data_IF_318551124782
#
_entry.id   IF_318551124782
#
_cell.length_a   1.000
_cell.length_b   1.000
_cell.length_c   1.000
_cell.angle_alpha   90.00
_cell.angle_beta   90.00
_cell.angle_gamma   90.00
#
_symmetry.space_group_name_H-M   'P 1'
#
loop_
_entity.id
_entity.type
_entity.pdbx_description
1 polymer ?
2 non-polymer ?
3 non-polymer ?
4 water ?
#
# COMPACT_ATOMS: atom_id res chain seq x y z
N UNK A 1 -17.75 -10.75 14.18
CA UNK A 1 -16.55 -10.64 13.37
C UNK A 1 -16.79 -11.14 11.96
N UNK A 2 -16.88 -10.20 11.01
CA UNK A 2 -17.10 -10.52 9.62
C UNK A 2 -15.93 -10.04 8.77
N UNK A 3 -15.83 -10.59 7.57
CA UNK A 3 -14.96 -10.01 6.55
C UNK A 3 -15.64 -8.74 6.06
N UNK A 4 -15.16 -7.60 6.54
CA UNK A 4 -15.75 -6.30 6.21
C UNK A 4 -14.96 -5.71 5.04
N UNK A 5 -15.59 -5.68 3.86
CA UNK A 5 -14.90 -5.23 2.66
C UNK A 5 -14.74 -3.72 2.61
N UNK A 6 -15.67 -2.96 3.19
CA UNK A 6 -15.48 -1.51 3.27
C UNK A 6 -14.27 -1.17 4.13
N UNK A 7 -14.16 -1.81 5.30
CA UNK A 7 -12.97 -1.63 6.14
C UNK A 7 -11.72 -2.15 5.45
N UNK A 8 -11.79 -3.38 4.92
CA UNK A 8 -10.60 -4.01 4.36
C UNK A 8 -10.06 -3.24 3.16
N UNK A 9 -10.94 -2.77 2.28
CA UNK A 9 -10.47 -2.05 1.10
C UNK A 9 -9.91 -0.68 1.45
N UNK A 10 -10.40 -0.05 2.52
CA UNK A 10 -9.84 1.23 2.95
C UNK A 10 -8.41 1.05 3.47
N UNK A 11 -8.20 0.07 4.35
CA UNK A 11 -6.86 -0.20 4.85
C UNK A 11 -5.94 -0.64 3.71
N UNK A 12 -6.47 -1.39 2.75
CA UNK A 12 -5.66 -1.79 1.61
C UNK A 12 -5.36 -0.62 0.69
N UNK A 13 -6.33 0.28 0.51
CA UNK A 13 -6.06 1.51 -0.23
C UNK A 13 -5.03 2.36 0.49
N UNK A 14 -5.06 2.37 1.83
CA UNK A 14 -4.07 3.09 2.61
C UNK A 14 -2.67 2.58 2.33
N UNK A 15 -2.52 1.28 2.10
CA UNK A 15 -1.21 0.71 1.80
C UNK A 15 -0.75 1.02 0.38
N UNK A 16 -1.56 1.72 -0.41
CA UNK A 16 -1.12 2.23 -1.69
C UNK A 16 -0.11 3.34 -1.59
N UNK A 17 -0.09 4.08 -0.47
CA UNK A 17 0.89 5.15 -0.33
C UNK A 17 2.30 4.61 -0.15
N UNK A 18 2.58 3.69 0.79
CA UNK A 18 3.93 3.11 0.82
C UNK A 18 4.24 2.29 -0.42
N UNK A 19 3.25 1.62 -1.02
CA UNK A 19 3.49 0.85 -2.24
C UNK A 19 3.96 1.74 -3.38
N UNK A 20 3.46 2.98 -3.45
CA UNK A 20 3.91 3.89 -4.51
C UNK A 20 5.37 4.31 -4.29
N UNK A 21 5.79 4.47 -3.02
CA UNK A 21 7.17 4.82 -2.75
C UNK A 21 8.12 3.77 -3.31
N UNK A 22 7.73 2.49 -3.20
CA UNK A 22 8.53 1.44 -3.80
C UNK A 22 8.44 1.44 -5.31
N UNK A 23 7.25 1.70 -5.85
CA UNK A 23 7.03 1.63 -7.29
C UNK A 23 7.80 2.71 -8.03
N UNK A 24 8.10 3.83 -7.38
CA UNK A 24 8.78 4.96 -8.02
C UNK A 24 10.29 4.89 -7.85
N UNK A 25 10.84 3.70 -7.67
CA UNK A 25 12.26 3.50 -7.47
C UNK A 25 12.88 2.96 -8.76
N UNK A 26 13.97 3.58 -9.18
CA UNK A 26 14.86 3.19 -10.27
C UNK A 26 15.99 2.31 -9.77
N UNK A 27 16.45 1.29 -10.53
CA UNK A 27 17.61 0.53 -10.07
C UNK A 27 18.77 1.48 -9.88
N UNK A 28 19.24 1.61 -8.64
CA UNK A 28 20.19 2.65 -8.30
C UNK A 28 21.63 2.17 -8.38
N UNK A 29 22.50 3.04 -8.91
CA UNK A 29 23.92 2.71 -8.94
C UNK A 29 24.52 2.84 -7.55
N UNK A 30 23.98 3.75 -6.74
CA UNK A 30 24.46 3.92 -5.38
C UNK A 30 24.03 2.75 -4.49
N UNK A 31 22.81 2.24 -4.70
CA UNK A 31 22.32 1.19 -3.82
C UNK A 31 23.02 -0.14 -4.09
N UNK A 32 23.29 -0.46 -5.35
CA UNK A 32 23.87 -1.76 -5.65
C UNK A 32 25.39 -1.78 -5.50
N UNK A 33 26.00 -0.62 -5.26
CA UNK A 33 27.41 -0.57 -4.90
C UNK A 33 27.62 -0.69 -3.40
N UNK A 34 26.55 -0.54 -2.62
CA UNK A 34 26.65 -0.65 -1.17
C UNK A 34 27.02 -2.06 -0.75
N UNK A 35 27.88 -2.17 0.25
CA UNK A 35 28.29 -3.46 0.79
C UNK A 35 27.17 -4.04 1.64
N UNK A 36 26.47 -4.98 1.11
CA UNK A 36 25.35 -5.60 1.79
C UNK A 36 25.80 -6.85 2.56
N UNK A 37 25.08 -7.22 3.62
CA UNK A 37 25.40 -8.47 4.33
C UNK A 37 25.03 -9.68 3.50
N UNK A 38 25.52 -10.85 3.95
CA UNK A 38 25.30 -12.08 3.20
C UNK A 38 23.82 -12.47 3.19
N UNK A 39 23.06 -12.08 4.22
CA UNK A 39 21.65 -12.44 4.32
C UNK A 39 20.73 -11.41 3.66
N UNK A 40 21.29 -10.46 2.92
CA UNK A 40 20.47 -9.50 2.19
C UNK A 40 19.79 -10.20 1.02
N UNK A 41 18.46 -10.17 0.92
CA UNK A 41 17.79 -10.87 -0.17
C UNK A 41 17.90 -10.06 -1.46
N UNK A 42 17.69 -10.71 -2.62
CA UNK A 42 17.66 -9.95 -3.87
C UNK A 42 16.55 -8.93 -3.88
N UNK A 43 16.68 -7.94 -4.78
CA UNK A 43 15.77 -6.80 -4.77
C UNK A 43 14.32 -7.21 -5.05
N UNK A 44 14.12 -8.26 -5.84
CA UNK A 44 12.76 -8.66 -6.20
C UNK A 44 11.98 -9.22 -5.01
N UNK A 45 12.67 -9.68 -3.96
CA UNK A 45 12.00 -10.28 -2.81
C UNK A 45 11.18 -9.24 -2.06
N UNK A 46 11.62 -7.97 -2.06
CA UNK A 46 10.99 -6.97 -1.19
C UNK A 46 9.57 -6.62 -1.65
N UNK A 47 9.30 -6.34 -2.93
CA UNK A 47 7.90 -6.06 -3.31
C UNK A 47 6.97 -7.23 -3.08
N UNK A 48 7.46 -8.47 -3.18
CA UNK A 48 6.61 -9.62 -2.88
C UNK A 48 6.27 -9.68 -1.40
N UNK A 49 7.25 -9.42 -0.53
CA UNK A 49 7.01 -9.45 0.90
C UNK A 49 6.05 -8.34 1.32
N UNK A 50 6.24 -7.12 0.79
CA UNK A 50 5.41 -6.01 1.20
C UNK A 50 3.95 -6.23 0.80
N UNK A 51 3.71 -6.76 -0.40
CA UNK A 51 2.33 -6.99 -0.83
C UNK A 51 1.63 -7.98 0.10
N UNK A 52 2.33 -9.03 0.52
CA UNK A 52 1.77 -9.96 1.49
C UNK A 52 1.54 -9.30 2.83
N UNK A 53 2.50 -8.47 3.28
CA UNK A 53 2.36 -7.81 4.57
C UNK A 53 1.24 -6.78 4.52
N UNK A 54 1.08 -6.10 3.38
CA UNK A 54 -0.02 -5.14 3.24
C UNK A 54 -1.37 -5.81 3.46
N UNK A 55 -1.53 -7.04 2.94
CA UNK A 55 -2.79 -7.75 3.12
C UNK A 55 -2.94 -8.26 4.55
N UNK A 56 -1.86 -8.79 5.14
CA UNK A 56 -1.93 -9.25 6.51
C UNK A 56 -2.23 -8.09 7.45
N UNK A 57 -1.51 -6.99 7.27
CA UNK A 57 -1.73 -5.79 8.08
C UNK A 57 -3.12 -5.20 7.83
N UNK A 58 -3.61 -5.23 6.59
CA UNK A 58 -4.96 -4.75 6.29
C UNK A 58 -6.02 -5.63 6.94
N UNK A 59 -5.90 -6.96 6.81
CA UNK A 59 -6.89 -7.86 7.40
C UNK A 59 -6.91 -7.75 8.91
N UNK A 60 -5.73 -7.61 9.53
CA UNK A 60 -5.67 -7.46 10.99
C UNK A 60 -6.37 -6.18 11.44
N UNK A 61 -6.10 -5.07 10.76
CA UNK A 61 -6.77 -3.82 11.11
C UNK A 61 -8.27 -3.93 10.90
N UNK A 62 -8.71 -4.65 9.86
CA UNK A 62 -10.13 -4.82 9.60
C UNK A 62 -10.81 -5.55 10.75
N UNK A 63 -10.16 -6.55 11.33
CA UNK A 63 -10.72 -7.25 12.47
C UNK A 63 -10.85 -6.34 13.68
N UNK A 64 -9.79 -5.58 13.97
CA UNK A 64 -9.77 -4.71 15.14
C UNK A 64 -10.80 -3.60 15.03
N UNK A 65 -10.98 -3.05 13.83
CA UNK A 65 -11.87 -1.91 13.67
C UNK A 65 -13.33 -2.27 13.92
N UNK A 66 -13.68 -3.55 14.05
CA UNK A 66 -15.03 -3.94 14.37
C UNK A 66 -15.26 -4.11 15.88
N UNK A 67 -14.21 -4.03 16.69
CA UNK A 67 -14.32 -4.27 18.12
C UNK A 67 -14.35 -2.96 18.90
N UNK A 68 -15.00 -2.98 20.05
CA UNK A 68 -15.12 -1.81 20.91
C UNK A 68 -13.82 -1.57 21.66
N UNK A 69 -13.45 -0.29 21.81
CA UNK A 69 -12.22 0.07 22.47
C UNK A 69 -10.98 -0.04 21.60
N UNK A 70 -11.14 -0.02 20.28
CA UNK A 70 -10.02 -0.18 19.37
C UNK A 70 -9.35 1.13 19.00
N UNK A 71 -9.79 2.24 19.59
CA UNK A 71 -9.26 3.54 19.20
C UNK A 71 -7.76 3.64 19.37
N UNK A 72 -7.24 3.19 20.52
CA UNK A 72 -5.81 3.26 20.76
C UNK A 72 -5.04 2.38 19.78
N UNK A 73 -5.57 1.19 19.49
CA UNK A 73 -4.89 0.29 18.57
C UNK A 73 -4.81 0.89 17.17
N UNK A 74 -5.92 1.44 16.69
CA UNK A 74 -5.91 2.05 15.36
C UNK A 74 -5.06 3.32 15.33
N UNK A 75 -4.90 3.99 16.47
CA UNK A 75 -3.98 5.11 16.54
C UNK A 75 -2.53 4.65 16.35
N UNK A 76 -2.14 3.58 17.04
CA UNK A 76 -0.84 2.97 16.78
C UNK A 76 -0.72 2.54 15.32
N UNK A 77 -1.83 2.06 14.74
CA UNK A 77 -1.79 1.58 13.37
C UNK A 77 -1.58 2.72 12.38
N UNK A 78 -2.22 3.86 12.61
CA UNK A 78 -2.01 5.01 11.72
C UNK A 78 -0.59 5.52 11.80
N UNK A 79 0.01 5.49 13.00
CA UNK A 79 1.38 5.94 13.16
C UNK A 79 2.35 4.98 12.49
N UNK A 80 2.09 3.67 12.63
CA UNK A 80 2.94 2.66 12.00
C UNK A 80 2.97 2.82 10.49
N UNK A 81 1.80 3.02 9.88
CA UNK A 81 1.73 3.14 8.42
C UNK A 81 2.35 4.44 7.94
N UNK A 82 2.22 5.52 8.71
CA UNK A 82 2.78 6.81 8.33
C UNK A 82 4.31 6.73 8.26
N UNK A 83 4.94 6.20 9.31
CA UNK A 83 6.40 6.09 9.31
C UNK A 83 6.90 5.03 8.33
N UNK A 84 6.07 4.02 8.03
CA UNK A 84 6.38 3.09 6.95
C UNK A 84 6.50 3.82 5.62
N UNK A 85 5.54 4.70 5.33
CA UNK A 85 5.60 5.51 4.11
C UNK A 85 6.82 6.41 4.09
N UNK A 86 7.33 6.79 5.27
CA UNK A 86 8.42 7.76 5.36
C UNK A 86 9.77 7.16 5.02
N UNK A 87 9.99 5.88 5.29
CA UNK A 87 11.34 5.32 5.24
C UNK A 87 11.92 5.34 3.83
N UNK A 88 11.19 4.76 2.87
CA UNK A 88 11.76 4.58 1.53
C UNK A 88 12.21 5.89 0.87
N UNK A 89 11.47 7.00 0.96
CA UNK A 89 12.02 8.25 0.43
C UNK A 89 13.25 8.74 1.19
N UNK A 90 13.33 8.48 2.50
CA UNK A 90 14.48 8.95 3.27
C UNK A 90 15.72 8.14 2.93
N UNK A 91 15.56 6.83 2.74
CA UNK A 91 16.71 5.96 2.46
C UNK A 91 17.15 6.08 1.00
N UNK A 92 16.25 5.76 0.07
CA UNK A 92 16.63 5.74 -1.35
C UNK A 92 16.65 7.13 -1.96
N UNK A 93 15.62 7.94 -1.70
CA UNK A 93 15.55 9.25 -2.31
C UNK A 93 16.61 10.21 -1.82
N UNK A 94 16.64 10.44 -0.50
CA UNK A 94 17.54 11.42 0.08
C UNK A 94 18.91 10.83 0.42
N UNK A 95 19.05 9.50 0.39
CA UNK A 95 20.30 8.82 0.71
C UNK A 95 20.80 9.17 2.11
N UNK A 96 19.87 9.39 3.05
CA UNK A 96 20.20 9.71 4.43
C UNK A 96 20.07 8.44 5.26
N UNK A 97 21.15 7.67 5.35
CA UNK A 97 21.08 6.35 5.98
C UNK A 97 20.87 6.48 7.48
N UNK A 98 21.57 7.42 8.12
CA UNK A 98 21.42 7.59 9.56
C UNK A 98 20.01 8.05 9.92
N UNK A 99 19.47 9.01 9.16
CA UNK A 99 18.10 9.45 9.38
C UNK A 99 17.12 8.31 9.10
N UNK A 100 17.38 7.52 8.06
CA UNK A 100 16.50 6.40 7.72
C UNK A 100 16.50 5.35 8.81
N UNK A 101 17.63 5.15 9.50
CA UNK A 101 17.67 4.21 10.60
C UNK A 101 16.79 4.66 11.76
N UNK A 102 16.78 5.96 12.05
CA UNK A 102 15.90 6.48 13.08
C UNK A 102 14.44 6.32 12.68
N UNK A 103 14.13 6.53 11.40
CA UNK A 103 12.76 6.35 10.92
C UNK A 103 12.31 4.91 11.11
N UNK A 104 13.10 3.95 10.63
CA UNK A 104 12.70 2.56 10.66
C UNK A 104 12.59 2.06 12.10
N UNK A 105 13.35 2.65 13.03
CA UNK A 105 13.22 2.28 14.42
C UNK A 105 11.91 2.80 15.01
N UNK A 106 11.55 4.04 14.67
CA UNK A 106 10.24 4.57 15.06
C UNK A 106 9.13 3.70 14.47
N UNK A 107 9.30 3.25 13.23
CA UNK A 107 8.33 2.35 12.63
C UNK A 107 8.24 1.05 13.42
N UNK A 108 9.39 0.46 13.78
CA UNK A 108 9.40 -0.80 14.52
C UNK A 108 8.62 -0.70 15.82
N UNK A 109 8.86 0.36 16.59
CA UNK A 109 8.18 0.50 17.87
C UNK A 109 6.68 0.66 17.68
N UNK A 110 6.26 1.34 16.63
CA UNK A 110 4.83 1.49 16.38
C UNK A 110 4.23 0.20 15.83
N UNK A 111 5.02 -0.59 15.10
CA UNK A 111 4.56 -1.92 14.70
C UNK A 111 4.41 -2.82 15.93
N UNK A 112 5.40 -2.79 16.83
CA UNK A 112 5.31 -3.57 18.06
C UNK A 112 4.16 -3.12 18.94
N UNK A 113 3.93 -1.80 19.01
CA UNK A 113 2.82 -1.28 19.79
C UNK A 113 1.47 -1.71 19.21
N UNK A 114 1.33 -1.62 17.88
CA UNK A 114 0.10 -2.07 17.23
C UNK A 114 -0.16 -3.54 17.49
N UNK A 115 0.88 -4.37 17.39
CA UNK A 115 0.72 -5.80 17.62
C UNK A 115 0.30 -6.09 19.06
N UNK A 116 0.91 -5.40 20.03
CA UNK A 116 0.52 -5.59 21.42
C UNK A 116 -0.93 -5.17 21.66
N UNK A 117 -1.30 -3.99 21.16
CA UNK A 117 -2.68 -3.53 21.34
C UNK A 117 -3.67 -4.40 20.58
N UNK A 118 -3.26 -4.94 19.43
CA UNK A 118 -4.11 -5.86 18.70
C UNK A 118 -4.33 -7.15 19.48
N UNK A 119 -3.26 -7.68 20.09
CA UNK A 119 -3.39 -8.89 20.90
C UNK A 119 -4.33 -8.70 22.08
N UNK A 120 -4.35 -7.49 22.65
CA UNK A 120 -5.26 -7.21 23.76
C UNK A 120 -6.71 -7.24 23.34
N UNK A 121 -7.00 -7.07 22.05
CA UNK A 121 -8.37 -7.06 21.56
C UNK A 121 -8.74 -8.29 20.76
N UNK A 122 -7.80 -8.89 20.04
CA UNK A 122 -8.10 -10.04 19.18
C UNK A 122 -6.81 -10.81 18.93
N UNK A 123 -6.82 -12.09 19.26
CA UNK A 123 -5.62 -12.91 19.13
C UNK A 123 -5.16 -13.01 17.68
N UNK A 124 -6.10 -13.26 16.76
CA UNK A 124 -5.72 -13.47 15.37
C UNK A 124 -5.17 -12.19 14.73
N UNK A 125 -5.77 -11.05 15.07
CA UNK A 125 -5.22 -9.77 14.62
C UNK A 125 -3.80 -9.58 15.13
N UNK A 126 -3.52 -10.05 16.34
CA UNK A 126 -2.16 -10.01 16.86
C UNK A 126 -1.26 -10.99 16.12
N UNK A 127 -1.75 -12.20 15.87
CA UNK A 127 -0.96 -13.20 15.16
C UNK A 127 -0.59 -12.73 13.77
N UNK A 128 -1.54 -12.09 13.08
CA UNK A 128 -1.28 -11.60 11.73
C UNK A 128 -0.17 -10.55 11.71
N UNK A 129 0.03 -9.83 12.81
CA UNK A 129 1.08 -8.82 12.86
C UNK A 129 2.44 -9.40 13.20
N UNK A 130 2.52 -10.63 13.67
CA UNK A 130 3.81 -11.23 14.02
C UNK A 130 4.76 -11.29 12.83
N UNK A 131 4.36 -11.76 11.64
CA UNK A 131 5.28 -11.67 10.49
C UNK A 131 5.61 -10.24 10.11
N UNK A 132 4.74 -9.28 10.43
CA UNK A 132 5.09 -7.87 10.20
C UNK A 132 6.20 -7.42 11.13
N UNK A 133 6.14 -7.80 12.41
CA UNK A 133 7.20 -7.42 13.34
C UNK A 133 8.51 -8.14 13.02
N UNK A 134 8.44 -9.38 12.53
CA UNK A 134 9.65 -10.10 12.16
C UNK A 134 10.33 -9.42 10.98
N UNK A 135 9.55 -9.03 9.97
CA UNK A 135 10.10 -8.34 8.82
C UNK A 135 10.63 -6.96 9.21
N UNK A 136 9.94 -6.29 10.14
CA UNK A 136 10.40 -4.97 10.59
C UNK A 136 11.73 -5.07 11.34
N UNK A 137 11.90 -6.10 12.17
CA UNK A 137 13.19 -6.32 12.81
C UNK A 137 14.28 -6.61 11.78
N UNK A 138 13.95 -7.45 10.80
CA UNK A 138 14.87 -7.72 9.70
C UNK A 138 15.21 -6.45 8.93
N UNK A 139 14.20 -5.61 8.65
CA UNK A 139 14.43 -4.37 7.91
C UNK A 139 15.32 -3.41 8.69
N UNK A 140 15.12 -3.33 10.01
CA UNK A 140 15.98 -2.47 10.83
C UNK A 140 17.43 -2.93 10.75
N UNK A 141 17.66 -4.25 10.80
CA UNK A 141 19.03 -4.76 10.76
C UNK A 141 19.74 -4.42 9.47
N UNK A 142 19.02 -4.44 8.34
CA UNK A 142 19.64 -4.12 7.05
C UNK A 142 20.04 -2.65 6.97
N UNK A 143 19.19 -1.76 7.50
CA UNK A 143 19.55 -0.35 7.53
C UNK A 143 20.79 -0.13 8.40
N UNK A 144 20.90 -0.89 9.50
CA UNK A 144 22.06 -0.78 10.36
C UNK A 144 23.32 -1.28 9.65
N UNK A 145 23.22 -2.42 8.96
CA UNK A 145 24.39 -2.98 8.28
C UNK A 145 24.76 -2.15 7.06
N UNK A 146 23.78 -1.65 6.32
CA UNK A 146 24.07 -0.77 5.18
C UNK A 146 24.90 0.43 5.61
N UNK A 147 24.63 0.96 6.80
CA UNK A 147 25.36 2.13 7.27
C UNK A 147 26.79 1.78 7.69
N UNK A 148 26.95 0.72 8.47
CA UNK A 148 28.27 0.42 9.03
C UNK A 148 29.18 -0.29 8.05
N UNK A 149 28.65 -0.88 6.97
CA UNK A 149 29.45 -1.55 5.96
C UNK A 149 29.76 -0.66 4.75
N UNK A 150 29.43 0.63 4.80
CA UNK A 150 29.67 1.49 3.65
C UNK A 150 30.14 2.87 4.08
N UNK A 151 30.53 3.65 3.09
CA UNK A 151 30.87 5.06 3.28
C UNK A 151 29.60 5.89 3.41
N UNK A 152 29.58 6.78 4.39
CA UNK A 152 28.45 7.67 4.61
C UNK A 152 28.95 9.10 4.54
N UNK A 153 28.41 9.88 3.61
CA UNK A 153 28.72 11.29 3.55
C UNK A 153 27.81 12.05 4.50
N UNK A 154 28.20 13.27 4.89
CA UNK A 154 27.34 14.06 5.78
C UNK A 154 26.00 14.36 5.11
N UNK A 155 24.93 14.23 5.89
CA UNK A 155 23.59 14.45 5.36
C UNK A 155 23.32 15.94 5.18
N UNK A 156 22.40 16.25 4.28
CA UNK A 156 22.09 17.62 3.88
C UNK A 156 21.77 18.53 5.07
N UNK B 3 -11.19 14.37 26.67
CA UNK B 3 -9.85 14.54 26.11
C UNK B 3 -8.89 13.45 26.59
N UNK B 4 -8.57 12.52 25.69
CA UNK B 4 -7.68 11.40 25.99
C UNK B 4 -6.27 11.79 25.57
N UNK B 5 -5.38 11.96 26.55
CA UNK B 5 -4.03 12.43 26.26
C UNK B 5 -3.18 11.34 25.63
N UNK B 6 -3.43 10.08 26.00
CA UNK B 6 -2.73 8.97 25.37
C UNK B 6 -3.09 8.88 23.89
N UNK B 7 -4.39 8.99 23.58
CA UNK B 7 -4.83 8.99 22.19
C UNK B 7 -4.26 10.18 21.43
N UNK B 8 -4.37 11.38 22.01
CA UNK B 8 -3.97 12.59 21.29
C UNK B 8 -2.48 12.58 20.97
N UNK B 9 -1.65 12.15 21.93
CA UNK B 9 -0.21 12.17 21.71
C UNK B 9 0.22 11.12 20.70
N UNK B 10 -0.52 10.01 20.60
CA UNK B 10 -0.22 9.04 19.56
C UNK B 10 -0.51 9.60 18.18
N UNK B 11 -1.69 10.20 18.00
CA UNK B 11 -2.03 10.77 16.70
C UNK B 11 -1.07 11.89 16.33
N UNK B 12 -0.65 12.70 17.30
CA UNK B 12 0.29 13.77 16.99
C UNK B 12 1.68 13.21 16.67
N UNK B 13 2.09 12.16 17.38
CA UNK B 13 3.33 11.48 17.03
C UNK B 13 3.25 10.89 15.62
N UNK B 14 2.06 10.42 15.22
CA UNK B 14 1.87 9.92 13.87
C UNK B 14 2.17 11.00 12.83
N UNK B 15 1.82 12.26 13.13
CA UNK B 15 2.13 13.35 12.22
C UNK B 15 3.59 13.78 12.28
N UNK B 16 4.43 13.10 13.07
CA UNK B 16 5.85 13.32 12.99
C UNK B 16 6.46 12.80 11.70
N UNK B 17 5.80 11.83 11.06
CA UNK B 17 6.31 11.33 9.79
C UNK B 17 6.11 12.34 8.66
N UNK B 18 4.91 12.88 8.42
CA UNK B 18 4.81 13.95 7.40
C UNK B 18 5.56 15.22 7.80
N UNK B 19 5.62 15.55 9.09
CA UNK B 19 6.40 16.71 9.51
C UNK B 19 7.88 16.50 9.22
N UNK B 20 8.34 15.25 9.28
CA UNK B 20 9.74 14.96 8.97
C UNK B 20 10.04 15.17 7.49
N UNK B 21 9.09 14.85 6.61
CA UNK B 21 9.29 15.06 5.18
C UNK B 21 9.54 16.54 4.87
N UNK B 22 8.86 17.43 5.59
CA UNK B 22 9.10 18.85 5.39
C UNK B 22 10.45 19.30 5.91
N UNK B 23 10.86 18.78 7.08
CA UNK B 23 12.13 19.21 7.67
C UNK B 23 13.33 18.73 6.87
N UNK B 24 13.20 17.60 6.18
CA UNK B 24 14.32 17.00 5.43
C UNK B 24 14.26 17.43 3.96
N UNK B 25 13.12 17.95 3.51
CA UNK B 25 12.98 18.41 2.10
C UNK B 25 12.38 19.81 2.10
N UNK B 26 13.13 20.78 2.63
CA UNK B 26 12.65 22.19 2.65
C UNK B 26 12.54 22.68 1.20
N UNK B 27 11.87 23.82 0.93
CA UNK B 27 11.70 24.30 -0.44
C UNK B 27 13.09 24.62 -1.02
N UNK B 28 13.30 24.39 -2.31
CA UNK B 28 14.65 24.52 -2.94
C UNK B 28 14.54 25.42 -4.16
N UNK B 29 15.65 25.82 -4.74
CA UNK B 29 15.60 26.81 -5.84
C UNK B 29 14.74 26.21 -6.96
N UNK B 30 14.88 24.91 -7.21
CA UNK B 30 13.95 24.27 -8.17
C UNK B 30 12.54 24.76 -7.86
N UNK B 31 12.12 24.71 -6.59
CA UNK B 31 10.74 25.10 -6.33
C UNK B 31 10.54 26.59 -6.59
N UNK B 32 11.54 27.42 -6.29
CA UNK B 32 11.35 28.86 -6.46
C UNK B 32 11.59 29.31 -7.89
N UNK B 33 12.06 28.42 -8.76
CA UNK B 33 12.16 28.72 -10.18
C UNK B 33 10.90 28.39 -10.95
N UNK B 34 10.00 27.61 -10.37
CA UNK B 34 8.78 27.20 -11.05
C UNK B 34 7.83 28.38 -11.24
N UNK B 35 7.08 28.34 -12.34
CA UNK B 35 6.07 29.35 -12.63
C UNK B 35 4.85 29.13 -11.75
N UNK B 36 4.66 29.97 -10.75
CA UNK B 36 3.56 29.86 -9.80
C UNK B 36 2.36 30.69 -10.24
N UNK B 37 1.16 30.32 -9.80
CA UNK B 37 -0.02 31.16 -10.09
C UNK B 37 0.03 32.46 -9.32
N UNK B 38 -0.85 33.38 -9.70
CA UNK B 38 -0.85 34.72 -9.10
C UNK B 38 -1.25 34.67 -7.63
N UNK B 39 -2.02 33.68 -7.22
CA UNK B 39 -2.49 33.56 -5.84
C UNK B 39 -1.57 32.74 -4.95
N UNK B 40 -0.34 32.49 -5.38
CA UNK B 40 0.59 31.72 -4.57
C UNK B 40 0.96 32.50 -3.31
N UNK B 41 0.76 31.94 -2.12
CA UNK B 41 1.05 32.69 -0.88
C UNK B 41 2.53 32.71 -0.59
N UNK B 42 2.99 33.61 0.29
CA UNK B 42 4.40 33.63 0.67
C UNK B 42 4.82 32.33 1.36
N UNK B 43 6.14 32.12 1.40
CA UNK B 43 6.68 30.84 1.84
C UNK B 43 6.34 30.53 3.29
N UNK B 44 6.17 31.55 4.13
CA UNK B 44 5.91 31.31 5.54
C UNK B 44 4.53 30.71 5.79
N UNK B 45 3.60 30.84 4.84
CA UNK B 45 2.23 30.36 5.06
C UNK B 45 2.20 28.84 5.18
N UNK B 46 3.06 28.15 4.43
CA UNK B 46 2.93 26.69 4.36
C UNK B 46 3.34 25.98 5.65
N UNK B 47 4.51 26.25 6.25
CA UNK B 47 4.83 25.57 7.52
C UNK B 47 3.87 25.90 8.65
N UNK B 48 3.33 27.12 8.68
CA UNK B 48 2.34 27.46 9.69
C UNK B 48 1.04 26.70 9.49
N UNK B 49 0.61 26.54 8.24
CA UNK B 49 -0.63 25.84 7.97
C UNK B 49 -0.54 24.36 8.36
N UNK B 50 0.56 23.69 7.97
CA UNK B 50 0.67 22.26 8.25
C UNK B 50 0.77 22.00 9.75
N UNK B 51 1.51 22.83 10.48
CA UNK B 51 1.59 22.65 11.93
C UNK B 51 0.23 22.83 12.59
N UNK B 52 -0.56 23.80 12.10
CA UNK B 52 -1.91 23.97 12.61
C UNK B 52 -2.78 22.75 12.31
N UNK B 53 -2.67 22.21 11.09
CA UNK B 53 -3.49 21.06 10.72
C UNK B 53 -3.09 19.81 11.48
N UNK B 54 -1.79 19.64 11.76
CA UNK B 54 -1.34 18.47 12.51
C UNK B 54 -2.01 18.40 13.88
N UNK B 55 -2.12 19.54 14.57
CA UNK B 55 -2.77 19.55 15.87
C UNK B 55 -4.28 19.40 15.76
N UNK B 56 -4.88 20.07 14.77
CA UNK B 56 -6.32 19.99 14.59
C UNK B 56 -6.76 18.56 14.24
N UNK B 57 -6.10 17.95 13.26
CA UNK B 57 -6.48 16.59 12.86
C UNK B 57 -6.22 15.59 13.98
N UNK B 58 -5.13 15.78 14.74
CA UNK B 58 -4.86 14.91 15.89
C UNK B 58 -5.94 15.07 16.95
N UNK B 59 -6.33 16.31 17.24
CA UNK B 59 -7.37 16.54 18.22
C UNK B 59 -8.69 15.95 17.77
N UNK B 60 -9.01 16.07 16.48
CA UNK B 60 -10.25 15.50 15.95
C UNK B 60 -10.24 13.98 16.05
N UNK B 61 -9.13 13.34 15.65
CA UNK B 61 -9.07 11.88 15.70
C UNK B 61 -9.21 11.35 17.11
N UNK B 62 -8.65 12.05 18.11
CA UNK B 62 -8.75 11.60 19.50
C UNK B 62 -10.20 11.56 19.96
N UNK B 63 -11.00 12.55 19.56
CA UNK B 63 -12.41 12.54 19.93
C UNK B 63 -13.13 11.35 19.30
N UNK B 64 -12.87 11.10 18.01
CA UNK B 64 -13.55 10.02 17.30
C UNK B 64 -13.13 8.66 17.86
N UNK B 65 -11.86 8.51 18.23
CA UNK B 65 -11.36 7.22 18.69
C UNK B 65 -11.96 6.79 20.03
N UNK B 66 -12.67 7.67 20.72
CA UNK B 66 -13.34 7.33 21.97
C UNK B 66 -14.78 6.85 21.77
N UNK B 67 -15.31 6.96 20.56
CA UNK B 67 -16.71 6.64 20.29
C UNK B 67 -16.84 5.27 19.64
N UNK B 68 -18.00 4.65 19.85
CA UNK B 68 -18.28 3.34 19.30
C UNK B 68 -18.60 3.45 17.82
N UNK B 69 -18.12 2.48 17.05
CA UNK B 69 -18.34 2.49 15.62
C UNK B 69 -17.42 3.40 14.84
N UNK B 70 -16.28 3.76 15.41
CA UNK B 70 -15.34 4.68 14.76
C UNK B 70 -14.32 3.97 13.88
N UNK B 71 -14.42 2.65 13.73
CA UNK B 71 -13.41 1.91 12.98
C UNK B 71 -13.25 2.42 11.56
N UNK B 72 -14.37 2.64 10.87
CA UNK B 72 -14.31 3.11 9.49
C UNK B 72 -13.67 4.50 9.41
N UNK B 73 -14.04 5.39 10.34
CA UNK B 73 -13.47 6.73 10.33
C UNK B 73 -11.96 6.68 10.54
N UNK B 74 -11.51 5.90 11.51
CA UNK B 74 -10.07 5.79 11.76
C UNK B 74 -9.36 5.09 10.62
N UNK B 75 -10.07 4.24 9.87
CA UNK B 75 -9.50 3.68 8.65
C UNK B 75 -9.29 4.78 7.61
N UNK B 76 -10.31 5.62 7.38
CA UNK B 76 -10.16 6.78 6.53
C UNK B 76 -9.04 7.69 7.02
N UNK B 77 -8.91 7.83 8.35
CA UNK B 77 -7.88 8.71 8.91
C UNK B 77 -6.49 8.17 8.64
N UNK B 78 -6.32 6.85 8.74
CA UNK B 78 -5.02 6.25 8.43
C UNK B 78 -4.67 6.40 6.96
N UNK B 79 -5.67 6.33 6.08
CA UNK B 79 -5.40 6.44 4.65
C UNK B 79 -4.98 7.85 4.26
N UNK B 80 -5.70 8.88 4.77
CA UNK B 80 -5.34 10.25 4.43
C UNK B 80 -3.95 10.60 4.94
N UNK B 81 -3.59 10.16 6.15
CA UNK B 81 -2.29 10.51 6.71
C UNK B 81 -1.16 9.85 5.92
N UNK B 82 -1.38 8.61 5.46
CA UNK B 82 -0.37 7.93 4.66
C UNK B 82 -0.12 8.69 3.36
N UNK B 83 -1.19 9.04 2.64
CA UNK B 83 -1.03 9.79 1.39
C UNK B 83 -0.55 11.20 1.66
N UNK B 84 -0.85 11.75 2.84
CA UNK B 84 -0.25 13.01 3.24
C UNK B 84 1.25 12.89 3.35
N UNK B 85 1.73 11.84 4.02
CA UNK B 85 3.17 11.61 4.13
C UNK B 85 3.81 11.40 2.76
N UNK B 86 3.03 10.88 1.80
CA UNK B 86 3.58 10.51 0.51
C UNK B 86 3.82 11.72 -0.40
N UNK B 87 3.01 12.77 -0.27
CA UNK B 87 3.01 13.83 -1.28
C UNK B 87 4.35 14.56 -1.33
N UNK B 88 4.79 15.10 -0.19
CA UNK B 88 5.96 15.98 -0.21
C UNK B 88 7.21 15.31 -0.79
N UNK B 89 7.53 14.05 -0.51
CA UNK B 89 8.66 13.43 -1.21
C UNK B 89 8.45 13.24 -2.69
N UNK B 90 7.21 13.02 -3.16
CA UNK B 90 7.00 12.84 -4.59
C UNK B 90 7.16 14.17 -5.33
N UNK B 91 6.64 15.25 -4.75
CA UNK B 91 6.71 16.55 -5.41
C UNK B 91 8.08 17.18 -5.26
N UNK B 92 8.53 17.40 -4.02
CA UNK B 92 9.79 18.08 -3.79
C UNK B 92 10.98 17.15 -3.99
N UNK B 93 10.94 15.95 -3.43
CA UNK B 93 12.06 15.04 -3.51
C UNK B 93 12.32 14.51 -4.91
N UNK B 94 11.32 13.86 -5.49
CA UNK B 94 11.46 13.22 -6.80
C UNK B 94 11.16 14.16 -7.96
N UNK B 95 10.56 15.32 -7.69
CA UNK B 95 10.18 16.29 -8.72
C UNK B 95 9.26 15.66 -9.76
N UNK B 96 8.40 14.74 -9.34
CA UNK B 96 7.43 14.09 -10.22
C UNK B 96 6.08 14.78 -10.00
N UNK B 97 5.83 15.83 -10.76
CA UNK B 97 4.65 16.65 -10.51
C UNK B 97 3.37 15.92 -10.89
N UNK B 98 3.37 15.23 -12.04
CA UNK B 98 2.16 14.53 -12.48
C UNK B 98 1.80 13.41 -11.51
N UNK B 99 2.80 12.65 -11.06
CA UNK B 99 2.52 11.60 -10.07
C UNK B 99 2.04 12.22 -8.76
N UNK B 100 2.64 13.35 -8.36
CA UNK B 100 2.23 14.00 -7.12
C UNK B 100 0.78 14.50 -7.19
N UNK B 101 0.32 14.87 -8.38
CA UNK B 101 -1.07 15.30 -8.51
C UNK B 101 -2.04 14.16 -8.20
N UNK B 102 -1.70 12.95 -8.66
CA UNK B 102 -2.53 11.80 -8.31
C UNK B 102 -2.48 11.52 -6.81
N UNK B 103 -1.31 11.69 -6.19
CA UNK B 103 -1.17 11.48 -4.75
C UNK B 103 -2.07 12.46 -3.98
N UNK B 104 -1.95 13.75 -4.30
CA UNK B 104 -2.72 14.75 -3.57
C UNK B 104 -4.22 14.62 -3.84
N UNK B 105 -4.60 14.10 -5.01
CA UNK B 105 -6.02 13.92 -5.29
C UNK B 105 -6.60 12.75 -4.49
N UNK B 106 -5.85 11.64 -4.41
CA UNK B 106 -6.25 10.55 -3.52
C UNK B 106 -6.31 11.02 -2.08
N UNK B 107 -5.34 11.84 -1.67
CA UNK B 107 -5.36 12.40 -0.32
C UNK B 107 -6.61 13.23 -0.10
N UNK B 108 -6.96 14.07 -1.07
CA UNK B 108 -8.16 14.90 -0.97
C UNK B 108 -9.40 14.05 -0.75
N UNK B 109 -9.53 12.95 -1.51
CA UNK B 109 -10.70 12.09 -1.36
C UNK B 109 -10.76 11.47 0.03
N UNK B 110 -9.62 11.11 0.59
CA UNK B 110 -9.59 10.51 1.91
C UNK B 110 -9.76 11.54 3.02
N UNK B 111 -9.31 12.78 2.82
CA UNK B 111 -9.60 13.84 3.78
C UNK B 111 -11.08 14.16 3.78
N UNK B 112 -11.69 14.23 2.59
CA UNK B 112 -13.13 14.44 2.51
C UNK B 112 -13.89 13.28 3.14
N UNK B 113 -13.41 12.05 2.92
CA UNK B 113 -14.04 10.89 3.54
C UNK B 113 -13.90 10.90 5.05
N UNK B 114 -12.70 11.23 5.54
CA UNK B 114 -12.51 11.31 7.00
C UNK B 114 -13.42 12.36 7.61
N UNK B 115 -13.53 13.53 6.96
CA UNK B 115 -14.36 14.59 7.49
C UNK B 115 -15.83 14.18 7.53
N UNK B 116 -16.31 13.53 6.47
CA UNK B 116 -17.69 13.05 6.45
C UNK B 116 -17.92 12.00 7.52
N UNK B 117 -17.00 11.04 7.64
CA UNK B 117 -17.14 10.00 8.65
C UNK B 117 -17.05 10.57 10.06
N UNK B 118 -16.25 11.62 10.24
CA UNK B 118 -16.18 12.29 11.53
C UNK B 118 -17.50 12.99 11.87
N UNK B 119 -18.10 13.65 10.87
CA UNK B 119 -19.38 14.32 11.09
C UNK B 119 -20.47 13.34 11.50
N UNK B 120 -20.43 12.11 10.98
CA UNK B 120 -21.44 11.12 11.34
C UNK B 120 -21.36 10.71 12.81
N UNK B 121 -20.21 10.87 13.44
CA UNK B 121 -20.02 10.46 14.83
C UNK B 121 -19.89 11.62 15.81
N UNK B 122 -19.30 12.74 15.39
CA UNK B 122 -19.07 13.86 16.29
C UNK B 122 -18.88 15.12 15.45
N UNK B 123 -19.71 16.14 15.71
CA UNK B 123 -19.67 17.36 14.91
C UNK B 123 -18.33 18.08 15.05
N UNK B 124 -17.79 18.16 16.27
CA UNK B 124 -16.58 18.95 16.48
C UNK B 124 -15.39 18.35 15.76
N UNK B 125 -15.27 17.02 15.77
CA UNK B 125 -14.23 16.36 14.99
C UNK B 125 -14.38 16.66 13.50
N UNK B 126 -15.63 16.77 13.03
CA UNK B 126 -15.86 17.16 11.65
C UNK B 126 -15.48 18.60 11.38
N UNK B 127 -15.83 19.50 12.31
CA UNK B 127 -15.50 20.91 12.14
C UNK B 127 -13.98 21.11 12.09
N UNK B 128 -13.25 20.40 12.95
CA UNK B 128 -11.79 20.54 12.97
C UNK B 128 -11.17 20.10 11.64
N UNK B 129 -11.82 19.18 10.92
CA UNK B 129 -11.30 18.73 9.64
C UNK B 129 -11.70 19.62 8.49
N UNK B 130 -12.65 20.55 8.68
CA UNK B 130 -13.08 21.44 7.60
C UNK B 130 -11.92 22.28 7.06
N UNK B 131 -11.09 22.92 7.89
CA UNK B 131 -9.92 23.63 7.33
C UNK B 131 -8.93 22.69 6.67
N UNK B 132 -8.91 21.41 7.03
CA UNK B 132 -8.04 20.45 6.35
C UNK B 132 -8.51 20.21 4.91
N UNK B 133 -9.82 20.06 4.71
CA UNK B 133 -10.31 19.88 3.34
C UNK B 133 -10.11 21.14 2.51
N UNK B 134 -10.24 22.32 3.12
CA UNK B 134 -10.00 23.56 2.39
C UNK B 134 -8.54 23.65 1.97
N UNK B 135 -7.62 23.32 2.89
CA UNK B 135 -6.21 23.36 2.57
C UNK B 135 -5.86 22.31 1.52
N UNK B 136 -6.50 21.15 1.56
CA UNK B 136 -6.23 20.12 0.57
C UNK B 136 -6.65 20.57 -0.82
N UNK B 137 -7.79 21.28 -0.92
CA UNK B 137 -8.19 21.87 -2.19
C UNK B 137 -7.15 22.87 -2.66
N UNK B 138 -6.62 23.68 -1.74
CA UNK B 138 -5.53 24.59 -2.07
C UNK B 138 -4.30 23.81 -2.56
N UNK B 139 -3.95 22.73 -1.87
CA UNK B 139 -2.78 21.94 -2.27
C UNK B 139 -2.98 21.29 -3.63
N UNK B 140 -4.20 20.79 -3.90
CA UNK B 140 -4.48 20.22 -5.20
C UNK B 140 -4.35 21.28 -6.30
N UNK B 141 -4.88 22.47 -6.05
CA UNK B 141 -4.80 23.53 -7.04
C UNK B 141 -3.37 23.93 -7.35
N UNK B 142 -2.52 23.94 -6.32
CA UNK B 142 -1.12 24.31 -6.54
C UNK B 142 -0.40 23.26 -7.37
N UNK B 143 -0.67 21.98 -7.11
CA UNK B 143 -0.07 20.91 -7.91
C UNK B 143 -0.53 20.98 -9.36
N UNK B 144 -1.81 21.30 -9.58
CA UNK B 144 -2.31 21.44 -10.94
C UNK B 144 -1.67 22.62 -11.66
N UNK B 145 -1.59 23.76 -10.97
CA UNK B 145 -1.02 24.95 -11.58
C UNK B 145 0.49 24.81 -11.80
N UNK B 146 1.18 24.17 -10.85
CA UNK B 146 2.60 23.90 -11.04
C UNK B 146 2.84 23.13 -12.33
N UNK B 147 1.94 22.20 -12.64
CA UNK B 147 2.07 21.43 -13.88
C UNK B 147 1.67 22.26 -15.10
N UNK B 148 0.55 22.98 -15.00
CA UNK B 148 -0.01 23.63 -16.19
C UNK B 148 0.76 24.88 -16.59
N UNK B 149 1.45 25.54 -15.66
CA UNK B 149 2.25 26.70 -15.98
C UNK B 149 3.72 26.38 -16.13
N UNK B 150 4.08 25.09 -16.10
CA UNK B 150 5.46 24.64 -16.28
C UNK B 150 5.49 23.40 -17.15
N UNK B 151 4.55 23.28 -18.08
CA UNK B 151 4.44 22.09 -18.92
C UNK B 151 5.67 21.88 -19.79
N UNK B 152 6.43 22.92 -20.07
CA UNK B 152 7.64 22.81 -20.88
C UNK B 152 8.79 22.11 -20.16
N UNK B 153 8.60 21.54 -18.96
CA UNK B 153 9.65 20.79 -18.30
C UNK B 153 9.29 19.32 -18.25
N UNK B 154 10.26 18.42 -18.43
CA UNK B 154 9.95 16.98 -18.37
C UNK B 154 9.38 16.55 -17.03
N UNK B 155 9.73 17.25 -15.94
CA UNK B 155 9.23 16.89 -14.63
C UNK B 155 7.74 17.15 -14.47
N UNK B 156 7.14 17.97 -15.34
CA UNK B 156 5.74 18.33 -15.21
C UNK B 156 4.81 17.32 -15.87
N UNK B 157 5.32 16.47 -16.76
CA UNK B 157 4.48 15.53 -17.49
C UNK B 157 4.77 14.09 -17.11
N UNK C 2 -16.66 -32.43 4.41
CA UNK C 2 -16.28 -33.58 3.60
C UNK C 2 -15.28 -33.20 2.51
N UNK C 3 -14.54 -34.19 2.03
CA UNK C 3 -13.55 -34.01 0.97
C UNK C 3 -14.05 -34.73 -0.28
N UNK C 4 -14.50 -33.95 -1.26
CA UNK C 4 -15.03 -34.51 -2.50
C UNK C 4 -13.90 -34.53 -3.53
N UNK C 5 -13.40 -35.73 -3.84
CA UNK C 5 -12.26 -35.84 -4.74
C UNK C 5 -12.66 -35.65 -6.20
N UNK C 6 -13.88 -36.01 -6.58
CA UNK C 6 -14.34 -35.77 -7.93
C UNK C 6 -14.43 -34.27 -8.22
N UNK C 7 -15.00 -33.52 -7.27
CA UNK C 7 -15.05 -32.06 -7.40
C UNK C 7 -13.65 -31.46 -7.44
N UNK C 8 -12.81 -31.87 -6.50
CA UNK C 8 -11.48 -31.28 -6.36
C UNK C 8 -10.63 -31.53 -7.61
N UNK C 9 -10.67 -32.76 -8.13
CA UNK C 9 -9.84 -33.08 -9.29
C UNK C 9 -10.35 -32.39 -10.55
N UNK C 10 -11.66 -32.15 -10.65
CA UNK C 10 -12.19 -31.41 -11.78
C UNK C 10 -11.71 -29.95 -11.75
N UNK C 11 -11.81 -29.32 -10.58
CA UNK C 11 -11.34 -27.94 -10.44
C UNK C 11 -9.84 -27.86 -10.70
N UNK C 12 -9.08 -28.87 -10.28
CA UNK C 12 -7.65 -28.87 -10.53
C UNK C 12 -7.35 -29.09 -12.01
N UNK C 13 -8.12 -29.95 -12.67
CA UNK C 13 -8.00 -30.12 -14.12
C UNK C 13 -8.34 -28.83 -14.86
N UNK C 14 -9.29 -28.05 -14.34
CA UNK C 14 -9.63 -26.77 -14.96
C UNK C 14 -8.40 -25.85 -15.00
N UNK C 15 -7.56 -25.89 -13.96
CA UNK C 15 -6.37 -25.06 -13.95
C UNK C 15 -5.27 -25.60 -14.85
N UNK C 16 -5.53 -26.71 -15.56
CA UNK C 16 -4.60 -27.16 -16.58
C UNK C 16 -4.57 -26.24 -17.79
N UNK C 17 -5.63 -25.47 -18.04
CA UNK C 17 -5.63 -24.54 -19.16
C UNK C 17 -4.69 -23.36 -18.91
N UNK C 18 -4.77 -22.63 -17.78
CA UNK C 18 -3.75 -21.60 -17.52
C UNK C 18 -2.37 -22.19 -17.34
N UNK C 19 -2.26 -23.39 -16.77
CA UNK C 19 -0.96 -24.05 -16.64
C UNK C 19 -0.35 -24.36 -18.00
N UNK C 20 -1.20 -24.64 -19.00
CA UNK C 20 -0.70 -24.93 -20.35
C UNK C 20 -0.04 -23.71 -20.97
N UNK C 21 -0.53 -22.50 -20.64
CA UNK C 21 0.05 -21.28 -21.17
C UNK C 21 1.53 -21.16 -20.85
N UNK C 22 1.98 -21.71 -19.72
CA UNK C 22 3.40 -21.63 -19.37
C UNK C 22 4.27 -22.42 -20.33
N UNK C 23 3.80 -23.57 -20.78
CA UNK C 23 4.60 -24.40 -21.68
C UNK C 23 4.85 -23.73 -23.03
N UNK C 24 3.98 -22.81 -23.45
CA UNK C 24 4.06 -22.13 -24.74
C UNK C 24 4.80 -20.80 -24.66
N UNK C 25 5.78 -20.66 -23.78
CA UNK C 25 6.45 -19.40 -23.50
C UNK C 25 7.95 -19.54 -23.77
N UNK C 26 8.41 -19.04 -24.91
CA UNK C 26 9.85 -19.06 -25.17
C UNK C 26 10.55 -17.90 -24.46
N UNK C 27 11.66 -18.16 -23.78
CA UNK C 27 12.43 -17.07 -23.15
C UNK C 27 12.99 -16.10 -24.18
N UNK C 28 13.05 -14.82 -23.81
CA UNK C 28 13.50 -13.81 -24.76
C UNK C 28 15.03 -13.71 -24.72
N UNK C 29 15.59 -13.05 -25.73
CA UNK C 29 17.04 -12.94 -25.85
C UNK C 29 17.60 -11.92 -24.86
N UNK C 30 18.91 -11.67 -24.98
CA UNK C 30 19.60 -10.73 -24.09
C UNK C 30 19.23 -9.28 -24.39
N UNK C 31 18.93 -8.94 -25.65
CA UNK C 31 18.67 -7.54 -25.99
C UNK C 31 17.38 -7.04 -25.37
N UNK C 32 16.40 -7.92 -25.17
CA UNK C 32 15.06 -7.60 -24.66
C UNK C 32 15.00 -7.47 -23.13
N UNK C 33 16.14 -7.51 -22.43
CA UNK C 33 16.10 -7.43 -20.97
C UNK C 33 15.94 -6.02 -20.42
N UNK C 34 16.17 -4.98 -21.23
CA UNK C 34 16.01 -3.61 -20.74
C UNK C 34 14.54 -3.22 -20.50
N UNK C 35 13.59 -3.92 -21.12
CA UNK C 35 12.17 -3.59 -20.98
C UNK C 35 11.55 -4.02 -19.65
N UNK C 36 12.18 -4.91 -18.89
CA UNK C 36 11.49 -5.38 -17.69
C UNK C 36 11.76 -4.47 -16.50
N UNK C 37 10.86 -4.42 -15.53
CA UNK C 37 11.09 -3.59 -14.33
C UNK C 37 12.21 -4.16 -13.48
N UNK C 38 12.70 -3.32 -12.57
CA UNK C 38 13.84 -3.72 -11.74
C UNK C 38 13.46 -4.81 -10.75
N UNK C 39 12.20 -4.84 -10.30
CA UNK C 39 11.76 -5.82 -9.33
C UNK C 39 11.15 -7.06 -9.99
N UNK C 40 11.37 -7.25 -11.28
CA UNK C 40 10.86 -8.44 -11.96
C UNK C 40 11.56 -9.68 -11.40
N UNK C 41 10.83 -10.65 -10.89
CA UNK C 41 11.47 -11.81 -10.25
C UNK C 41 11.98 -12.79 -11.28
N UNK C 42 12.86 -13.71 -10.89
CA UNK C 42 13.31 -14.75 -11.81
C UNK C 42 12.16 -15.63 -12.27
N UNK C 43 12.37 -16.29 -13.41
CA UNK C 43 11.28 -17.00 -14.07
C UNK C 43 10.76 -18.17 -13.23
N UNK C 44 11.59 -18.75 -12.36
CA UNK C 44 11.15 -19.92 -11.60
C UNK C 44 10.08 -19.60 -10.56
N UNK C 45 9.93 -18.34 -10.14
CA UNK C 45 8.97 -18.01 -9.09
C UNK C 45 7.53 -18.23 -9.57
N UNK C 46 7.26 -18.00 -10.86
CA UNK C 46 5.87 -18.01 -11.31
C UNK C 46 5.27 -19.41 -11.29
N UNK C 47 5.91 -20.45 -11.84
CA UNK C 47 5.31 -21.79 -11.72
C UNK C 47 5.17 -22.24 -10.28
N UNK C 48 6.08 -21.81 -9.39
CA UNK C 48 5.94 -22.16 -7.99
C UNK C 48 4.74 -21.46 -7.36
N UNK C 49 4.55 -20.18 -7.66
CA UNK C 49 3.41 -19.45 -7.12
C UNK C 49 2.10 -19.96 -7.71
N UNK C 50 2.05 -20.12 -9.04
CA UNK C 50 0.80 -20.50 -9.70
C UNK C 50 0.35 -21.90 -9.29
N UNK C 51 1.28 -22.85 -9.22
CA UNK C 51 0.91 -24.20 -8.81
C UNK C 51 0.38 -24.23 -7.38
N UNK C 52 0.96 -23.40 -6.51
CA UNK C 52 0.42 -23.28 -5.15
C UNK C 52 -1.00 -22.73 -5.17
N UNK C 53 -1.24 -21.71 -6.00
CA UNK C 53 -2.56 -21.12 -6.08
C UNK C 53 -3.57 -22.07 -6.74
N UNK C 54 -3.14 -22.84 -7.74
CA UNK C 54 -4.03 -23.78 -8.39
C UNK C 54 -4.61 -24.78 -7.39
N UNK C 55 -3.78 -25.27 -6.47
CA UNK C 55 -4.27 -26.21 -5.47
C UNK C 55 -5.14 -25.51 -4.44
N UNK C 56 -4.75 -24.31 -4.01
CA UNK C 56 -5.54 -23.58 -3.02
C UNK C 56 -6.91 -23.21 -3.57
N UNK C 57 -6.95 -22.62 -4.77
CA UNK C 57 -8.23 -22.23 -5.35
C UNK C 57 -9.12 -23.44 -5.63
N UNK C 58 -8.52 -24.55 -6.09
CA UNK C 58 -9.29 -25.77 -6.33
C UNK C 58 -9.86 -26.33 -5.03
N UNK C 59 -9.05 -26.39 -3.97
CA UNK C 59 -9.56 -26.87 -2.68
C UNK C 59 -10.65 -25.95 -2.15
N UNK C 60 -10.49 -24.64 -2.35
CA UNK C 60 -11.52 -23.70 -1.94
C UNK C 60 -12.80 -23.90 -2.75
N UNK C 61 -12.66 -24.05 -4.07
CA UNK C 61 -13.84 -24.25 -4.91
C UNK C 61 -14.57 -25.54 -4.54
N UNK C 62 -13.83 -26.59 -4.18
CA UNK C 62 -14.47 -27.84 -3.80
C UNK C 62 -15.32 -27.67 -2.56
N UNK C 63 -14.85 -26.90 -1.58
CA UNK C 63 -15.65 -26.65 -0.39
C UNK C 63 -16.91 -25.87 -0.73
N UNK C 64 -16.78 -24.84 -1.56
CA UNK C 64 -17.94 -24.01 -1.89
C UNK C 64 -18.95 -24.81 -2.70
N UNK C 65 -18.49 -25.65 -3.63
CA UNK C 65 -19.38 -26.38 -4.51
C UNK C 65 -20.20 -27.44 -3.79
N UNK C 66 -19.89 -27.74 -2.53
CA UNK C 66 -20.69 -28.68 -1.74
C UNK C 66 -21.77 -27.99 -0.94
N UNK C 67 -21.79 -26.66 -0.88
CA UNK C 67 -22.73 -25.92 -0.07
C UNK C 67 -23.86 -25.36 -0.93
N UNK C 68 -25.03 -25.21 -0.31
CA UNK C 68 -26.19 -24.69 -1.01
C UNK C 68 -26.08 -23.19 -1.20
N UNK C 69 -26.55 -22.70 -2.35
CA UNK C 69 -26.44 -21.29 -2.67
C UNK C 69 -25.11 -20.87 -3.21
N UNK C 70 -24.33 -21.80 -3.75
CA UNK C 70 -22.99 -21.51 -4.25
C UNK C 70 -22.98 -21.05 -5.71
N UNK C 71 -24.15 -20.90 -6.34
CA UNK C 71 -24.17 -20.58 -7.75
C UNK C 71 -23.44 -19.31 -8.10
N UNK C 72 -23.70 -18.24 -7.33
CA UNK C 72 -23.05 -16.97 -7.63
C UNK C 72 -21.53 -17.06 -7.43
N UNK C 73 -21.11 -17.73 -6.35
CA UNK C 73 -19.68 -17.88 -6.07
C UNK C 73 -18.98 -18.65 -7.19
N UNK C 74 -19.59 -19.75 -7.64
CA UNK C 74 -18.98 -20.53 -8.71
C UNK C 74 -19.01 -19.79 -10.04
N UNK C 75 -19.97 -18.89 -10.23
CA UNK C 75 -19.97 -18.03 -11.41
C UNK C 75 -18.78 -17.08 -11.38
N UNK C 76 -18.55 -16.41 -10.25
CA UNK C 76 -17.35 -15.59 -10.10
C UNK C 76 -16.10 -16.43 -10.32
N UNK C 77 -16.11 -17.69 -9.88
CA UNK C 77 -14.94 -18.54 -10.02
C UNK C 77 -14.66 -18.86 -11.49
N UNK C 78 -15.71 -19.10 -12.27
CA UNK C 78 -15.50 -19.35 -13.70
C UNK C 78 -14.97 -18.11 -14.40
N UNK C 79 -15.43 -16.92 -14.00
CA UNK C 79 -14.95 -15.70 -14.62
C UNK C 79 -13.49 -15.44 -14.25
N UNK C 80 -13.15 -15.64 -12.97
CA UNK C 80 -11.78 -15.45 -12.51
C UNK C 80 -10.82 -16.37 -13.25
N UNK C 81 -11.21 -17.64 -13.42
CA UNK C 81 -10.33 -18.61 -14.06
C UNK C 81 -10.18 -18.32 -15.56
N UNK C 82 -11.25 -17.85 -16.20
CA UNK C 82 -11.17 -17.55 -17.63
C UNK C 82 -10.21 -16.39 -17.88
N UNK C 83 -10.37 -15.29 -17.14
CA UNK C 83 -9.48 -14.14 -17.33
C UNK C 83 -8.06 -14.46 -16.86
N UNK C 84 -7.93 -15.39 -15.91
CA UNK C 84 -6.60 -15.91 -15.57
C UNK C 84 -5.97 -16.59 -16.78
N UNK C 85 -6.73 -17.46 -17.44
CA UNK C 85 -6.23 -18.13 -18.64
C UNK C 85 -5.89 -17.14 -19.75
N UNK C 86 -6.61 -16.01 -19.79
CA UNK C 86 -6.42 -15.06 -20.88
C UNK C 86 -5.19 -14.18 -20.69
N UNK C 87 -4.84 -13.87 -19.44
CA UNK C 87 -3.84 -12.83 -19.19
C UNK C 87 -2.46 -13.24 -19.66
N UNK C 88 -1.96 -14.38 -19.18
CA UNK C 88 -0.57 -14.75 -19.42
C UNK C 88 -0.18 -14.85 -20.89
N UNK C 89 -1.02 -15.36 -21.82
CA UNK C 89 -0.61 -15.28 -23.23
C UNK C 89 -0.52 -13.86 -23.74
N UNK C 90 -1.36 -12.95 -23.23
CA UNK C 90 -1.30 -11.56 -23.67
C UNK C 90 -0.08 -10.86 -23.10
N UNK C 91 0.25 -11.13 -21.83
CA UNK C 91 1.36 -10.43 -21.18
C UNK C 91 2.71 -10.96 -21.63
N UNK C 92 2.98 -12.24 -21.40
CA UNK C 92 4.28 -12.80 -21.73
C UNK C 92 4.41 -13.07 -23.23
N UNK C 93 3.39 -13.70 -23.82
CA UNK C 93 3.42 -14.09 -25.21
C UNK C 93 3.35 -12.97 -26.23
N UNK C 94 2.28 -12.17 -26.18
CA UNK C 94 2.02 -11.16 -27.19
C UNK C 94 2.68 -9.81 -26.92
N UNK C 95 3.17 -9.58 -25.70
CA UNK C 95 3.82 -8.32 -25.34
C UNK C 95 2.90 -7.12 -25.57
N UNK C 96 1.60 -7.29 -25.37
CA UNK C 96 0.62 -6.21 -25.49
C UNK C 96 0.34 -5.72 -24.08
N UNK C 97 1.12 -4.72 -23.65
CA UNK C 97 1.12 -4.32 -22.25
C UNK C 97 -0.19 -3.65 -21.84
N UNK C 98 -0.70 -2.74 -22.66
CA UNK C 98 -1.91 -2.01 -22.28
C UNK C 98 -3.12 -2.94 -22.21
N UNK C 99 -3.29 -3.82 -23.20
CA UNK C 99 -4.41 -4.76 -23.15
C UNK C 99 -4.28 -5.72 -21.98
N UNK C 100 -3.07 -6.20 -21.71
CA UNK C 100 -2.88 -7.13 -20.60
C UNK C 100 -3.19 -6.49 -19.26
N UNK C 101 -2.95 -5.19 -19.12
CA UNK C 101 -3.29 -4.51 -17.89
C UNK C 101 -4.81 -4.49 -17.67
N UNK C 102 -5.58 -4.29 -18.73
CA UNK C 102 -7.04 -4.39 -18.61
C UNK C 102 -7.46 -5.80 -18.25
N UNK C 103 -6.81 -6.81 -18.83
CA UNK C 103 -7.12 -8.20 -18.49
C UNK C 103 -6.86 -8.45 -17.02
N UNK C 104 -5.65 -8.09 -16.55
CA UNK C 104 -5.26 -8.39 -15.18
C UNK C 104 -6.11 -7.63 -14.19
N UNK C 105 -6.63 -6.45 -14.56
CA UNK C 105 -7.47 -5.69 -13.65
C UNK C 105 -8.85 -6.34 -13.54
N UNK C 106 -9.43 -6.78 -14.65
CA UNK C 106 -10.69 -7.53 -14.60
C UNK C 106 -10.51 -8.81 -13.80
N UNK C 107 -9.37 -9.49 -14.00
CA UNK C 107 -9.08 -10.69 -13.23
C UNK C 107 -9.05 -10.39 -11.74
N UNK C 108 -8.37 -9.30 -11.36
CA UNK C 108 -8.30 -8.91 -9.96
C UNK C 108 -9.69 -8.72 -9.37
N UNK C 109 -10.58 -8.05 -10.11
CA UNK C 109 -11.93 -7.82 -9.61
C UNK C 109 -12.68 -9.13 -9.41
N UNK C 110 -12.47 -10.09 -10.30
CA UNK C 110 -13.16 -11.37 -10.19
C UNK C 110 -12.57 -12.26 -9.11
N UNK C 111 -11.27 -12.15 -8.84
CA UNK C 111 -10.69 -12.86 -7.69
C UNK C 111 -11.26 -12.28 -6.40
N UNK C 112 -11.34 -10.95 -6.31
CA UNK C 112 -11.91 -10.32 -5.14
C UNK C 112 -13.39 -10.67 -5.01
N UNK C 113 -14.11 -10.73 -6.13
CA UNK C 113 -15.53 -11.12 -6.08
C UNK C 113 -15.66 -12.57 -5.64
N UNK C 114 -14.84 -13.47 -6.19
CA UNK C 114 -14.87 -14.86 -5.75
C UNK C 114 -14.53 -14.98 -4.27
N UNK C 115 -13.52 -14.25 -3.82
CA UNK C 115 -13.14 -14.27 -2.41
C UNK C 115 -14.27 -13.73 -1.54
N UNK C 116 -14.93 -12.65 -1.99
CA UNK C 116 -16.07 -12.10 -1.27
C UNK C 116 -17.21 -13.10 -1.19
N UNK C 117 -17.56 -13.71 -2.32
CA UNK C 117 -18.64 -14.71 -2.32
C UNK C 117 -18.26 -15.96 -1.55
N UNK C 118 -16.99 -16.37 -1.58
CA UNK C 118 -16.57 -17.55 -0.83
C UNK C 118 -16.67 -17.32 0.67
N UNK C 119 -16.24 -16.15 1.14
CA UNK C 119 -16.33 -15.84 2.56
C UNK C 119 -17.77 -15.84 3.06
N UNK C 120 -18.71 -15.40 2.21
CA UNK C 120 -20.12 -15.40 2.58
C UNK C 120 -20.66 -16.81 2.79
N UNK C 121 -20.02 -17.83 2.22
CA UNK C 121 -20.48 -19.20 2.33
C UNK C 121 -19.63 -20.07 3.23
N UNK C 122 -18.32 -19.83 3.30
CA UNK C 122 -17.43 -20.70 4.06
C UNK C 122 -16.14 -19.96 4.41
N UNK C 123 -15.77 -19.96 5.69
CA UNK C 123 -14.59 -19.17 6.14
C UNK C 123 -13.28 -19.69 5.55
N UNK C 124 -13.07 -21.00 5.55
CA UNK C 124 -11.77 -21.56 5.09
C UNK C 124 -11.62 -21.38 3.58
N UNK C 125 -12.71 -21.53 2.85
CA UNK C 125 -12.70 -21.34 1.40
C UNK C 125 -12.32 -19.89 1.12
N UNK C 126 -12.78 -18.96 1.97
CA UNK C 126 -12.37 -17.58 1.83
C UNK C 126 -10.91 -17.35 2.16
N UNK C 127 -10.43 -17.96 3.25
CA UNK C 127 -9.04 -17.78 3.66
C UNK C 127 -8.09 -18.32 2.59
N UNK C 128 -8.44 -19.47 1.99
CA UNK C 128 -7.59 -20.05 0.96
C UNK C 128 -7.42 -19.12 -0.24
N UNK C 129 -8.38 -18.24 -0.49
CA UNK C 129 -8.27 -17.33 -1.63
C UNK C 129 -7.46 -16.08 -1.34
N UNK C 130 -7.16 -15.79 -0.07
CA UNK C 130 -6.39 -14.60 0.26
C UNK C 130 -5.02 -14.59 -0.42
N UNK C 131 -4.23 -15.67 -0.40
CA UNK C 131 -2.97 -15.66 -1.16
C UNK C 131 -3.17 -15.49 -2.66
N UNK C 132 -4.33 -15.85 -3.19
CA UNK C 132 -4.63 -15.57 -4.59
C UNK C 132 -4.81 -14.08 -4.83
N UNK C 133 -5.51 -13.39 -3.92
CA UNK C 133 -5.68 -11.94 -4.07
C UNK C 133 -4.36 -11.23 -3.89
N UNK C 134 -3.47 -11.74 -3.03
CA UNK C 134 -2.16 -11.14 -2.84
C UNK C 134 -1.35 -11.24 -4.13
N UNK C 135 -1.33 -12.43 -4.74
CA UNK C 135 -0.59 -12.61 -5.99
C UNK C 135 -1.20 -11.82 -7.13
N UNK C 136 -2.54 -11.71 -7.17
CA UNK C 136 -3.18 -10.94 -8.23
C UNK C 136 -2.83 -9.46 -8.11
N UNK C 137 -2.76 -8.95 -6.88
CA UNK C 137 -2.29 -7.57 -6.68
C UNK C 137 -0.84 -7.41 -7.12
N UNK C 138 0.01 -8.38 -6.78
CA UNK C 138 1.40 -8.36 -7.23
C UNK C 138 1.48 -8.39 -8.75
N UNK C 139 0.70 -9.26 -9.39
CA UNK C 139 0.74 -9.37 -10.85
C UNK C 139 0.26 -8.08 -11.51
N UNK C 140 -0.79 -7.46 -10.95
CA UNK C 140 -1.26 -6.18 -11.48
C UNK C 140 -0.18 -5.11 -11.39
N UNK C 141 0.54 -5.06 -10.26
CA UNK C 141 1.61 -4.08 -10.11
C UNK C 141 2.72 -4.26 -11.13
N UNK C 142 3.07 -5.51 -11.44
CA UNK C 142 4.10 -5.76 -12.44
C UNK C 142 3.62 -5.36 -13.83
N UNK C 143 2.35 -5.65 -14.14
CA UNK C 143 1.78 -5.25 -15.42
C UNK C 143 1.75 -3.73 -15.56
N UNK C 144 1.44 -3.02 -14.47
CA UNK C 144 1.40 -1.57 -14.53
C UNK C 144 2.78 -0.98 -14.83
N UNK C 145 3.82 -1.48 -14.17
CA UNK C 145 5.16 -0.93 -14.40
C UNK C 145 5.68 -1.34 -15.78
N UNK C 146 5.46 -2.60 -16.17
CA UNK C 146 5.81 -3.02 -17.53
C UNK C 146 5.10 -2.16 -18.57
N UNK C 147 3.86 -1.76 -18.28
CA UNK C 147 3.09 -0.94 -19.20
C UNK C 147 3.62 0.49 -19.25
N UNK C 148 3.96 1.06 -18.10
CA UNK C 148 4.29 2.47 -18.01
C UNK C 148 5.66 2.79 -18.60
N UNK C 149 6.51 1.80 -18.82
CA UNK C 149 7.83 2.02 -19.38
C UNK C 149 7.85 1.87 -20.90
N UNK C 150 6.69 1.75 -21.55
CA UNK C 150 6.60 1.65 -23.00
C UNK C 150 5.45 2.48 -23.52
#
# INVERSE_FOLDING_TARGET
MNMDWALFLTFLAACGAPATTGALLKPDEWYDNLNKPWWNPPRWVFPLAWTSLYFLMSLAAMRVAQLEGSGQALAFYAAQLAFNTLWTPVFFGMKRMATALAVVMVMWLFVAATMWAFFQLDTWAGVLFVPYLIWATFATGLNFEAMRLNWNRPEARA
MNMDWALFLTFLAACGAPATTGALLKPDEWYDNLNKPWWNPPRWVFPLAWTSLYFLMSLAAMRVAQLEGSGQALAFYAAQLAFNTLWTPVFFGMKRMATALAVVMVMWLFVAATMWAFFQLDTWAGVLFVPYLIWATFATGLNFEAMRLNWNRPEARA
MNMDWALFLTFLAACGAPATTGALLKPDEWYDNLNKPWWNPPRWVFPLAWTSLYFLMSLAAMRVAQLEGSGQALAFYAAQLAFNTLWTPVFFGMKRMATALAVVMVMWLFVAATMWAFFQLDTWAGVLFVPYLIWATFATGLNFEAMRLNWNRPEARA
#
